data_IF_647525493812
#
_entry.id   IF_647525493812
#
_cell.length_a   1.000
_cell.length_b   1.000
_cell.length_c   1.000
_cell.angle_alpha   90.00
_cell.angle_beta   90.00
_cell.angle_gamma   90.00
#
_symmetry.space_group_name_H-M   'P 1'
#
loop_
_entity.id
_entity.type
_entity.pdbx_description
1 polymer ?
#
# COMPACT_ATOMS: atom_id res chain seq x y z
N UNK A 1 10.78 -15.76 -1.90
CA UNK A 1 11.18 -15.40 -0.05
C UNK A 1 9.54 -15.10 0.46
N UNK A 2 9.40 -15.20 1.71
CA UNK A 2 8.39 -15.02 2.31
C UNK A 2 8.07 -13.65 3.14
N UNK A 3 7.52 -12.51 3.34
CA UNK A 3 7.86 -11.64 3.86
C UNK A 3 6.31 -11.63 5.23
N UNK A 4 6.22 -11.27 6.05
CA UNK A 4 4.90 -11.15 7.15
C UNK A 4 4.97 -9.53 7.17
N UNK A 5 3.71 -8.96 6.87
CA UNK A 5 3.19 -7.67 7.00
C UNK A 5 2.56 -7.27 8.34
N UNK A 6 2.37 -6.31 9.40
CA UNK A 6 1.89 -6.64 10.53
C UNK A 6 1.07 -5.08 10.91
N UNK A 7 0.11 -4.88 10.89
CA UNK A 7 -1.05 -3.80 11.16
C UNK A 7 -1.47 -3.42 12.47
N UNK A 8 -1.23 -2.54 13.51
CA UNK A 8 -2.61 -2.30 14.17
C UNK A 8 -3.71 -1.47 14.00
N UNK A 9 -5.06 -1.91 13.44
CA UNK A 9 -6.18 -1.43 12.92
C UNK A 9 -7.05 -1.15 14.61
N UNK A 10 -7.08 0.05 14.33
CA UNK A 10 -8.48 0.79 15.79
C UNK A 10 -10.05 0.52 15.13
N UNK A 11 -10.35 0.06 15.74
CA UNK A 11 -12.17 -0.48 14.79
C UNK A 11 -12.79 0.95 15.82
N UNK A 12 -13.45 1.33 14.98
CA UNK A 12 -14.17 2.83 15.46
C UNK A 12 -15.10 2.46 16.97
N UNK A 13 -15.04 1.46 16.94
CA UNK A 13 -16.59 0.85 17.76
C UNK A 13 -16.64 0.17 18.74
N UNK A 14 -14.84 0.06 19.19
CA UNK A 14 -14.44 -1.37 20.02
C UNK A 14 -14.53 -0.17 21.45
N UNK A 15 -15.01 -1.11 22.51
CA UNK A 15 -15.30 -0.57 24.00
C UNK A 15 -13.85 0.31 24.61
N UNK A 16 -13.84 0.89 25.37
CA UNK A 16 -12.95 1.98 25.39
C UNK A 16 -11.66 0.95 26.46
N UNK A 17 -10.73 0.74 25.88
CA UNK A 17 -9.30 -0.44 26.75
C UNK A 17 -9.27 -1.46 25.69
N UNK A 18 -9.98 -1.64 24.47
CA UNK A 18 -9.69 -2.84 24.07
C UNK A 18 -8.46 -2.67 23.44
N UNK A 19 -7.98 -4.05 23.18
CA UNK A 19 -6.27 -3.88 22.25
C UNK A 19 -6.74 -3.84 20.79
N UNK A 20 -5.60 -3.25 20.20
CA UNK A 20 -5.95 -2.76 18.51
C UNK A 20 -5.74 -4.12 18.29
N UNK A 21 -6.78 -4.17 17.15
CA UNK A 21 -6.82 -5.49 16.20
C UNK A 21 -5.20 -5.80 15.38
N UNK A 22 -4.84 -6.66 15.79
CA UNK A 22 -3.36 -6.75 14.74
C UNK A 22 -3.87 -7.67 13.27
N UNK A 23 -3.50 -7.31 12.79
CA UNK A 23 -4.09 -7.73 11.01
C UNK A 23 -2.29 -8.21 10.76
N UNK A 24 -2.17 -9.79 10.00
CA UNK A 24 -1.12 -10.52 9.99
C UNK A 24 -1.34 -10.57 8.38
N UNK A 25 -0.87 -10.24 7.47
CA UNK A 25 -0.80 -10.63 6.09
C UNK A 25 0.76 -11.43 5.78
N UNK A 26 0.81 -12.43 4.80
CA UNK A 26 1.85 -13.09 4.20
C UNK A 26 1.85 -12.59 2.86
N UNK A 27 3.05 -12.23 2.47
CA UNK A 27 3.44 -11.39 1.33
C UNK A 27 4.58 -12.62 0.42
N UNK A 28 4.40 -12.67 -0.39
CA UNK A 28 4.94 -13.69 -1.30
C UNK A 28 4.96 -12.81 -3.11
N UNK A 29 5.85 -13.44 -3.22
CA UNK A 29 6.52 -12.64 -4.93
C UNK A 29 5.76 -12.59 -5.83
N UNK A 30 5.64 -11.13 -6.47
CA UNK A 30 4.74 -10.89 -7.33
C UNK A 30 3.89 -9.98 -6.57
N UNK A 31 3.62 -9.81 -5.21
CA UNK A 31 2.81 -8.68 -4.39
C UNK A 31 3.99 -7.71 -4.46
N UNK A 32 3.45 -6.26 -3.87
CA UNK A 32 3.51 -5.44 -4.01
C UNK A 32 3.21 -4.23 -2.31
N UNK A 33 3.79 -3.27 -1.92
CA UNK A 33 3.38 -2.59 -0.58
C UNK A 33 3.87 -1.07 -1.06
N UNK A 34 3.20 -0.35 -0.35
CA UNK A 34 3.51 1.01 0.04
C UNK A 34 3.03 1.95 -0.81
N UNK A 35 1.98 1.41 -2.18
CA UNK A 35 1.66 1.95 -3.43
C UNK A 35 1.22 3.42 -2.90
N UNK A 36 0.59 3.67 -1.78
CA UNK A 36 -0.15 4.57 -1.08
C UNK A 36 0.95 5.95 -1.49
N UNK A 37 2.17 5.41 -1.17
CA UNK A 37 3.36 6.71 -1.04
C UNK A 37 3.64 6.78 -2.35
N UNK A 38 3.09 6.75 -3.14
CA UNK A 38 3.24 6.79 -5.23
C UNK A 38 2.10 8.25 -5.28
N UNK A 39 1.25 8.18 -4.18
CA UNK A 39 -0.32 9.06 -5.03
C UNK A 39 -0.67 10.11 -3.71
N UNK A 40 -0.04 9.73 -2.28
CA UNK A 40 -0.38 10.65 -1.37
C UNK A 40 0.58 10.65 -0.57
N UNK A 41 0.67 12.16 0.39
CA UNK A 41 1.57 12.25 1.71
C UNK A 41 1.36 10.52 2.97
N UNK A 42 2.15 9.85 2.28
CA UNK A 42 1.76 8.31 3.32
C UNK A 42 2.90 8.16 4.22
N UNK A 43 2.22 7.86 5.19
CA UNK A 43 3.17 7.17 6.59
C UNK A 43 2.54 5.96 6.81
N UNK A 44 3.77 4.65 6.90
CA UNK A 44 3.86 3.32 6.70
C UNK A 44 2.77 3.00 8.02
N UNK A 45 1.93 1.97 7.90
CA UNK A 45 0.82 1.84 8.87
C UNK A 45 0.87 0.19 9.11
N UNK A 46 1.95 -0.06 9.33
CA UNK A 46 2.66 -1.01 9.90
C UNK A 46 4.27 -1.77 9.66
N UNK A 47 4.65 -2.96 9.86
CA UNK A 47 5.65 -3.26 10.40
C UNK A 47 6.34 -4.37 8.97
N UNK A 48 6.97 -4.74 8.62
CA UNK A 48 7.46 -5.80 7.48
C UNK A 48 8.67 -6.59 8.05
N UNK A 49 8.37 -7.69 8.07
CA UNK A 49 8.91 -8.74 8.62
C UNK A 49 9.75 -9.79 7.29
N UNK A 50 11.12 -9.95 7.28
CA UNK A 50 11.53 -11.09 6.12
C UNK A 50 11.15 -12.49 7.59
N UNK A 51 10.84 -13.21 6.71
CA UNK A 51 10.36 -14.52 7.07
C UNK A 51 11.46 -15.95 6.98
N UNK A 52 11.78 -15.17 5.38
CA UNK A 52 12.89 -16.35 4.61
C UNK A 52 13.55 -15.18 3.79
N UNK A 53 14.57 -15.28 3.34
CA UNK A 53 15.78 -14.45 2.38
C UNK A 53 14.86 -13.70 0.99
N UNK A 54 14.76 -12.95 1.20
CA UNK A 54 13.49 -11.89 0.49
C UNK A 54 14.35 -10.80 -0.44
N UNK A 55 14.09 -10.79 -1.93
CA UNK A 55 14.18 -9.83 -2.48
C UNK A 55 12.94 -8.96 -2.87
N UNK A 56 13.18 -7.22 -2.59
CA UNK A 56 12.55 -6.62 -3.42
C UNK A 56 13.04 -5.73 -4.35
N UNK A 57 12.05 -4.94 -5.06
CA UNK A 57 12.46 -3.69 -6.06
C UNK A 57 11.91 -2.96 -5.35
N UNK A 58 12.45 -2.11 -4.88
CA UNK A 58 11.98 -0.37 -4.64
C UNK A 58 11.93 0.28 -5.86
N UNK A 59 11.13 0.97 -5.71
CA UNK A 59 10.43 2.63 -6.56
C UNK A 59 10.97 3.60 -5.36
N UNK A 60 11.56 4.56 -6.12
CA UNK A 60 11.58 5.71 -5.49
C UNK A 60 10.42 6.45 -6.34
N UNK A 61 9.53 6.42 -5.23
CA UNK A 61 8.57 7.53 -5.40
C UNK A 61 8.52 8.99 -5.78
N UNK A 62 9.80 9.98 -5.44
CA UNK A 62 10.72 11.06 -6.22
C UNK A 62 10.43 10.86 -7.58
N UNK A 63 11.40 10.15 -7.86
CA UNK A 63 11.94 9.79 -9.14
C UNK A 63 10.66 9.16 -10.09
N UNK A 64 9.97 8.36 -9.50
CA UNK A 64 8.48 7.76 -10.82
C UNK A 64 8.08 9.26 -10.84
N UNK A 65 7.27 9.98 -9.85
CA UNK A 65 6.15 11.15 -10.01
C UNK A 65 7.12 12.48 -10.75
N UNK A 66 8.62 12.13 -11.10
CA UNK A 66 9.09 13.23 -12.41
C UNK A 66 9.23 12.50 -13.34
N UNK A 67 9.34 11.19 -13.50
CA UNK A 67 9.76 10.65 -14.97
C UNK A 67 8.02 10.57 -15.28
N UNK A 68 6.67 10.41 -14.75
CA UNK A 68 5.88 10.16 -15.19
C UNK A 68 5.30 11.93 -15.41
N UNK A 69 5.39 12.96 -14.83
CA UNK A 69 5.06 14.05 -14.90
C UNK A 69 5.35 14.66 -16.48
N UNK A 70 6.96 14.18 -16.51
CA UNK A 70 7.63 14.52 -18.16
C UNK A 70 6.45 14.03 -19.49
N UNK A 71 5.74 13.08 -18.73
CA UNK A 71 4.78 12.05 -20.06
C UNK A 71 3.57 12.55 -19.94
N UNK A 72 3.06 13.68 -20.71
CA UNK A 72 1.77 13.92 -20.33
C UNK A 72 0.82 12.76 -20.43
N UNK A 73 0.45 11.87 -21.40
CA UNK A 73 -0.08 10.43 -21.69
C UNK A 73 -0.34 9.88 -20.04
N UNK A 74 0.77 9.70 -19.54
CA UNK A 74 1.33 8.78 -18.82
C UNK A 74 0.70 9.45 -17.36
N UNK A 75 1.53 10.93 -17.25
CA UNK A 75 0.65 11.52 -16.18
C UNK A 75 -0.84 11.87 -16.12
N UNK A 76 -1.69 12.08 -17.34
CA UNK A 76 -3.03 11.71 -17.17
C UNK A 76 -3.52 10.89 -16.20
N UNK A 77 -3.22 9.91 -16.78
CA UNK A 77 -3.39 8.63 -16.65
C UNK A 77 -2.96 8.33 -15.33
N UNK A 78 -1.97 8.34 -14.67
CA UNK A 78 -1.97 8.63 -13.20
C UNK A 78 -2.29 9.30 -12.41
N UNK A 79 -2.58 10.50 -12.76
CA UNK A 79 -3.39 10.94 -12.33
C UNK A 79 -4.81 10.91 -12.01
N UNK A 80 -5.28 10.25 -13.04
CA UNK A 80 -6.53 9.75 -12.84
C UNK A 80 -7.00 8.37 -12.37
N UNK A 81 -5.78 7.37 -12.00
CA UNK A 81 -5.74 6.60 -11.06
C UNK A 81 -5.57 6.57 -9.61
N UNK A 82 -4.27 7.50 -9.73
CA UNK A 82 -4.28 8.19 -8.16
C UNK A 82 -5.21 8.77 -7.36
N UNK A 83 -6.50 9.55 -8.08
CA UNK A 83 -7.72 9.81 -7.91
C UNK A 83 -8.83 8.73 -7.25
N UNK A 84 -8.68 7.64 -7.58
CA UNK A 84 -9.73 6.60 -7.48
C UNK A 84 -8.84 5.81 -6.53
N UNK A 85 -7.62 5.79 -6.41
CA UNK A 85 -6.74 5.13 -5.45
C UNK A 85 -6.98 5.46 -4.08
N UNK A 86 -6.91 6.60 -3.90
CA UNK A 86 -6.82 7.75 -2.47
C UNK A 86 -8.59 7.27 -2.60
N UNK A 87 -9.48 7.46 -3.13
CA UNK A 87 -10.66 7.70 -2.93
C UNK A 87 -11.06 6.11 -2.62
N UNK A 88 -10.88 5.56 -2.76
CA UNK A 88 -10.87 3.54 -2.59
C UNK A 88 -10.14 3.42 -0.76
N UNK A 89 -8.99 4.03 -0.84
CA UNK A 89 -8.38 4.18 0.44
C UNK A 89 -8.99 4.90 1.75
N UNK A 90 -9.25 6.25 1.62
CA UNK A 90 -9.97 7.14 2.39
C UNK A 90 -11.44 6.18 2.68
N UNK A 91 -12.06 5.46 1.80
CA UNK A 91 -13.07 4.31 2.60
C UNK A 91 -13.11 3.08 2.83
N UNK A 92 -11.74 2.69 2.51
CA UNK A 92 -11.40 1.52 3.73
C UNK A 92 -10.20 1.28 4.23
N UNK A 93 -9.38 0.15 4.74
CA UNK A 93 -8.86 0.34 5.70
C UNK A 93 -7.50 0.88 4.88
N UNK A 94 -6.34 1.86 5.16
CA UNK A 94 -5.27 2.26 5.38
C UNK A 94 -3.96 1.49 5.66
N UNK A 95 -3.70 0.93 4.90
CA UNK A 95 -3.02 -0.19 4.88
C UNK A 95 -1.66 0.01 3.79
N UNK A 96 -0.34 0.06 3.91
CA UNK A 96 0.57 -0.44 3.17
C UNK A 96 0.54 -1.27 2.10
N UNK A 97 -0.24 -2.40 2.23
CA UNK A 97 -0.89 -3.69 1.87
C UNK A 97 -1.90 -3.33 0.89
N UNK A 98 -2.03 -3.70 -0.88
CA UNK A 98 -3.50 -3.28 -1.37
C UNK A 98 -3.55 -4.96 -1.68
N UNK A 99 -4.79 -5.08 -1.39
CA UNK A 99 -5.54 -6.79 -2.17
C UNK A 99 -5.43 -6.25 -3.45
N UNK A 100 -4.73 -6.73 -4.44
CA UNK A 100 -4.25 -7.19 -5.86
C UNK A 100 -5.68 -7.99 -5.73
N UNK A 101 -6.99 -7.17 -6.32
CA UNK A 101 -8.36 -7.94 -6.71
C UNK A 101 -7.37 -8.95 -8.04
N UNK A 102 -8.43 -9.56 -8.84
CA UNK A 102 -7.90 -10.42 -9.63
C UNK A 102 -8.01 -8.96 -10.86
N UNK A 103 -6.98 -9.33 -11.70
CA UNK A 103 -6.51 -8.38 -12.91
C UNK A 103 -7.51 -9.36 -14.15
N UNK A 104 -9.08 -9.12 -13.78
CA UNK A 104 -9.45 -9.69 -15.00
C UNK A 104 -9.18 -8.42 -16.03
N UNK A 105 -8.75 -9.71 -17.17
CA UNK A 105 -7.90 -8.88 -18.58
C UNK A 105 -9.03 -8.84 -19.56
#
# INVERSE_FOLDING_TARGET
GHALYTASVHQQDAPPGSPPTLVKRALRGGQWLSEAALWTGWVHRGELWAVTECLFFALDASGFAQVISSHKSAHTFAAAYARKFVEGLNRGLQTDVVEAGPIDN
#
